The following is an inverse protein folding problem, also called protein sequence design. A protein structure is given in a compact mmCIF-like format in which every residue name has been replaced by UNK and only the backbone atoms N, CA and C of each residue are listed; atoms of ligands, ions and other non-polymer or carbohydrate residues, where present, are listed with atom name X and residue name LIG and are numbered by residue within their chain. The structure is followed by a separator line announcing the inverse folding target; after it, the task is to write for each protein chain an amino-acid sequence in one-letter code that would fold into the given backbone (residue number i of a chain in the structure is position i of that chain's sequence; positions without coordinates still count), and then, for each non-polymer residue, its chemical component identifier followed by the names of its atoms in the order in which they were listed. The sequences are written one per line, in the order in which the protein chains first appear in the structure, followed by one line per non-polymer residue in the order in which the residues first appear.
data_IF_766755949514
#
_entry.id   IF_766755949514
#
_cell.length_a   1.000
_cell.length_b   1.000
_cell.length_c   1.000
_cell.angle_alpha   90.00
_cell.angle_beta   90.00
_cell.angle_gamma   90.00
#
_symmetry.space_group_name_H-M   'P 1'
#
loop_
_entity.id
_entity.type
_entity.pdbx_description
1 polymer ?
#
# COMPACT_ATOMS: atom_id res chain seq x y z
N UNK A 1 11.78 5.34 1.77
CA UNK A 1 12.06 4.59 2.41
C UNK A 1 13.64 4.71 3.28
N UNK A 2 14.19 5.47 2.69
CA UNK A 2 15.67 5.29 3.00
C UNK A 2 16.05 5.98 4.30
N UNK A 3 15.85 7.09 4.68
CA UNK A 3 15.43 8.00 6.26
C UNK A 3 15.41 7.02 7.31
N UNK A 4 14.02 6.14 7.54
CA UNK A 4 13.83 5.27 8.37
C UNK A 4 14.67 3.98 8.34
N UNK A 5 15.09 3.68 7.00
CA UNK A 5 15.98 2.42 7.01
C UNK A 5 17.36 2.81 7.76
N UNK A 6 17.86 3.77 7.59
CA UNK A 6 19.28 4.66 8.08
C UNK A 6 19.07 4.85 9.04
N UNK A 7 18.18 5.02 9.95
CA UNK A 7 17.96 5.92 11.56
C UNK A 7 17.36 4.41 12.48
N UNK A 8 16.84 3.40 11.89
CA UNK A 8 16.05 2.74 12.20
C UNK A 8 14.95 2.53 13.30
N UNK A 9 14.41 3.71 13.05
CA UNK A 9 13.28 4.23 14.41
C UNK A 9 12.00 3.62 13.59
N UNK A 10 11.17 3.26 15.17
CA UNK A 10 9.74 2.82 14.57
C UNK A 10 8.96 4.15 13.78
N UNK A 11 8.21 3.70 13.18
CA UNK A 11 7.62 4.98 12.37
C UNK A 11 6.35 4.33 12.25
N UNK A 12 5.24 5.29 12.81
CA UNK A 12 3.80 5.13 12.65
C UNK A 12 3.26 6.00 11.11
N UNK A 13 2.49 5.65 10.42
CA UNK A 13 2.51 6.73 9.39
C UNK A 13 0.99 6.40 8.71
N UNK A 14 0.07 7.62 8.88
CA UNK A 14 -1.39 7.80 8.83
C UNK A 14 -1.43 7.96 7.06
N UNK A 15 -2.18 7.11 6.32
CA UNK A 15 -2.09 7.87 4.93
C UNK A 15 -3.96 7.70 4.45
N UNK A 16 -4.36 8.12 3.80
CA UNK A 16 -5.41 7.80 2.58
C UNK A 16 -5.50 6.91 1.91
N UNK A 17 -4.05 7.30 1.27
CA UNK A 17 -3.75 6.70 -0.10
C UNK A 17 -2.87 5.34 0.34
N UNK A 18 -3.43 4.51 -0.18
CA UNK A 18 -2.72 2.72 -0.22
C UNK A 18 -1.58 2.71 -1.01
N UNK A 19 -1.65 3.26 -2.04
CA UNK A 19 -0.13 3.28 -2.71
C UNK A 19 0.76 3.91 -1.93
N UNK A 20 0.48 4.49 -1.07
CA UNK A 20 1.75 5.43 -0.19
C UNK A 20 2.06 4.15 1.15
N UNK A 21 0.87 3.87 1.75
CA UNK A 21 1.18 2.54 2.43
C UNK A 21 1.62 0.66 2.11
N UNK A 22 1.50 0.43 0.43
CA UNK A 22 2.31 -0.46 0.13
C UNK A 22 3.50 -0.05 -0.19
N UNK A 23 3.90 0.86 -0.77
CA UNK A 23 4.86 1.69 -1.36
C UNK A 23 6.08 1.87 -0.08
N UNK A 24 5.91 2.58 1.12
CA UNK A 24 7.02 2.77 2.54
C UNK A 24 5.97 1.78 3.49
N UNK A 25 5.28 1.19 3.42
CA UNK A 25 4.74 0.36 5.03
C UNK A 25 5.71 -0.98 5.29
N UNK A 26 6.09 -1.52 6.23
CA UNK A 26 6.26 -3.01 6.04
C UNK A 26 4.86 -3.75 6.79
N UNK A 27 4.53 -2.73 7.44
CA UNK A 27 3.18 -3.39 7.74
C UNK A 27 1.92 -2.26 7.47
N UNK A 28 0.72 -2.86 7.43
CA UNK A 28 -0.85 -2.15 6.75
C UNK A 28 -1.67 -2.38 8.10
N UNK A 29 -2.35 -1.00 8.62
CA UNK A 29 -3.50 -1.45 9.55
C UNK A 29 -4.21 -0.93 8.86
N UNK A 30 -5.61 -1.41 8.35
CA UNK A 30 -6.73 -0.75 7.81
C UNK A 30 -7.61 -0.64 8.88
N UNK A 31 -8.17 0.80 8.83
CA UNK A 31 -9.27 0.99 9.95
C UNK A 31 -10.40 1.88 9.47
N UNK A 32 -11.52 1.78 9.64
CA UNK A 32 -12.88 2.08 9.73
C UNK A 32 -13.85 2.68 10.76
N UNK A 33 -14.28 3.60 11.02
CA UNK A 33 -15.00 3.89 12.21
C UNK A 33 -14.75 3.46 13.14
N UNK A 34 -13.47 3.91 13.55
CA UNK A 34 -12.84 3.75 14.82
C UNK A 34 -12.66 1.91 15.13
N UNK A 35 -12.73 1.37 14.07
CA UNK A 35 -12.37 -0.55 14.30
C UNK A 35 -11.26 -0.34 13.31
N UNK A 36 -10.01 -1.51 13.95
CA UNK A 36 -9.07 -2.41 13.41
C UNK A 36 -10.15 -3.37 12.34
N UNK A 37 -10.01 -2.97 11.20
CA UNK A 37 -10.42 -4.15 9.95
C UNK A 37 -9.62 -5.13 9.47
N UNK A 38 -8.40 -5.03 9.39
CA UNK A 38 -7.15 -6.04 9.36
C UNK A 38 -6.09 -5.75 9.49
N UNK A 39 -4.89 -6.11 9.45
CA UNK A 39 -3.62 -5.50 9.83
C UNK A 39 -2.76 -6.92 9.55
N UNK A 40 -1.84 -6.42 8.73
CA UNK A 40 -0.55 -7.30 8.07
C UNK A 40 0.25 -7.01 6.91
N UNK A 41 1.18 -7.26 6.50
CA UNK A 41 1.92 -7.24 5.37
C UNK A 41 1.02 -6.98 3.96
N UNK A 42 1.25 -5.78 3.04
CA UNK A 42 0.46 -5.83 1.53
C UNK A 42 0.27 -7.25 1.16
N UNK A 43 0.95 -8.10 1.39
CA UNK A 43 0.61 -9.55 0.67
C UNK A 43 -0.46 -10.47 1.47
N UNK A 44 -0.38 -10.33 2.81
CA UNK A 44 -1.18 -10.77 3.67
C UNK A 44 -3.18 -10.05 3.59
N UNK A 45 -2.97 -8.52 3.34
CA UNK A 45 -3.72 -7.72 3.73
C UNK A 45 -4.85 -8.13 1.71
N UNK A 46 -3.78 -8.40 0.56
CA UNK A 46 -4.47 -8.98 -0.17
C UNK A 46 -5.25 -10.03 -0.28
N UNK A 47 -5.66 -10.88 0.84
CA UNK A 47 -6.11 -12.31 1.12
C UNK A 47 -6.92 -11.68 1.89
N UNK A 48 -7.57 -10.68 2.53
CA UNK A 48 -8.57 -10.54 3.39
C UNK A 48 -10.00 -10.44 3.19
N UNK A 49 -10.66 -11.17 4.06
CA UNK A 49 -12.80 -11.40 3.68
C UNK A 49 -13.09 -10.20 3.72
N UNK A 50 -12.16 -8.99 4.19
CA UNK A 50 -13.09 -7.82 4.11
C UNK A 50 -13.41 -6.58 2.81
N UNK A 51 -14.68 -6.90 2.45
CA UNK A 51 -14.44 -6.28 1.08
C UNK A 51 -13.80 -4.28 0.81
N UNK A 52 -14.38 -4.21 2.55
CA UNK A 52 -13.65 -2.47 2.36
C UNK A 52 -12.01 -2.67 2.14
N UNK A 53 -11.28 -3.60 2.75
CA UNK A 53 -10.05 -3.41 2.45
C UNK A 53 -10.05 -4.05 1.02
N UNK A 54 -10.50 -4.91 0.63
CA UNK A 54 -10.15 -5.38 -0.56
C UNK A 54 -10.87 -4.50 -1.70
N UNK A 55 -11.81 -3.35 -1.66
CA UNK A 55 -12.06 -2.16 -2.16
C UNK A 55 -10.32 -1.17 -2.36
N UNK A 56 -10.07 -1.02 -1.21
CA UNK A 56 -8.76 -0.27 -1.00
C UNK A 56 -7.91 -0.57 -1.60
N UNK A 57 -7.45 -1.78 -1.91
CA UNK A 57 -6.37 -2.52 -2.09
C UNK A 57 -6.13 -2.58 -3.63
N UNK A 58 -7.86 -2.10 -4.45
CA UNK A 58 -7.66 -2.47 -5.89
C UNK A 58 -7.54 -0.93 -6.26
N UNK A 59 -7.36 0.69 -5.52
CA UNK A 59 -7.21 1.88 -6.18
C UNK A 59 -6.04 1.99 -6.55
N UNK A 60 -4.91 1.19 -6.09
CA UNK A 60 -4.01 1.32 -5.99
C UNK A 60 -3.42 0.80 -7.61
N UNK A 61 -3.99 -0.72 -7.43
CA UNK A 61 -3.78 -1.33 -8.68
C UNK A 61 -3.93 -0.83 -10.10
N UNK A 62 -5.15 -0.21 -10.08
CA UNK A 62 -5.93 0.59 -10.93
C UNK A 62 -4.47 2.42 -11.89
N UNK A 63 -3.51 2.45 -10.49
CA UNK A 63 -3.65 4.02 -10.63
C UNK A 63 -2.16 3.11 -11.03
N UNK A 64 -1.84 2.18 -10.59
CA UNK A 64 0.03 1.55 -11.31
C UNK A 64 -0.22 0.88 -12.49
N UNK A 65 -1.53 0.16 -12.62
CA UNK A 65 -2.17 -0.18 -14.48
C UNK A 65 -1.49 0.99 -15.32
N UNK A 66 -3.03 2.05 -15.01
CA UNK A 66 -2.59 3.11 -15.55
C UNK A 66 -1.60 4.10 -16.33
N UNK A 67 -0.23 3.91 -14.94
CA UNK A 67 1.05 4.54 -14.72
C UNK A 67 1.87 3.62 -16.16
N UNK A 68 1.68 2.29 -16.04
CA UNK A 68 2.91 1.30 -16.82
C UNK A 68 2.10 1.20 -18.03
N UNK A 69 0.93 1.78 -18.15
CA UNK A 69 0.25 1.90 -19.71
C UNK A 69 0.23 3.39 -19.83
N UNK A 70 0.56 4.13 -19.22
CA UNK A 70 1.00 5.68 -20.03
C UNK A 70 2.85 5.92 -19.82
N UNK A 71 3.41 5.07 -19.47
CA UNK A 71 5.08 5.02 -19.38
C UNK A 71 5.36 3.77 -20.83
N UNK A 72 5.49 4.76 -22.01
CA UNK A 72 6.31 3.50 -22.79
C UNK A 72 7.20 2.05 -22.17
N UNK A 73 6.75 1.22 -23.21
CA UNK A 73 7.86 -0.07 -22.46
C UNK A 73 9.02 -0.01 -23.69
N UNK A 74 9.59 0.66 -23.06
CA UNK A 74 10.85 0.85 -23.95
C UNK A 74 12.07 1.54 -23.61
N UNK A 75 13.04 0.39 -23.04
CA UNK A 75 14.45 1.13 -22.61
C UNK A 75 15.62 0.07 -22.27
N UNK A 76 15.35 -1.17 -23.10
CA UNK A 76 16.36 -2.14 -23.44
C UNK A 76 17.70 -1.57 -23.67
N UNK A 77 18.36 -0.74 -22.99
CA UNK A 77 20.12 -1.11 -23.65
C UNK A 77 20.73 -1.13 -22.45
#
# INVERSE_FOLDING_TARGET
RALHRKLGLTTVMITHDMTEAILLADRVAVMREGKLLAQGTPAELSQSSDAYVLELLRTPRRQVERLNALLPQGGTA
#
